data_IF_229922910427
#
_entry.id   IF_229922910427
#
_cell.length_a   1.000
_cell.length_b   1.000
_cell.length_c   1.000
_cell.angle_alpha   90.00
_cell.angle_beta   90.00
_cell.angle_gamma   90.00
#
_symmetry.space_group_name_H-M   'P 1'
#
loop_
_entity.id
_entity.type
_entity.pdbx_description
1 polymer ?
#
# COMPACT_ATOMS: atom_id res chain seq x y z
N UNK A 1 -15.21 -40.57 32.99
CA UNK A 1 -14.70 -39.98 32.16
C UNK A 1 -15.44 -38.94 31.16
N UNK A 2 -14.68 -37.93 31.34
CA UNK A 2 -15.00 -36.66 30.52
C UNK A 2 -13.83 -36.20 29.53
N UNK A 3 -13.95 -35.97 28.53
CA UNK A 3 -12.96 -35.71 27.35
C UNK A 3 -12.86 -33.99 27.13
N UNK A 4 -11.96 -33.52 28.02
CA UNK A 4 -11.85 -32.07 27.66
C UNK A 4 -11.44 -31.40 26.13
N UNK A 5 -11.97 -31.28 25.52
CA UNK A 5 -11.89 -30.23 24.06
C UNK A 5 -11.05 -29.24 24.60
N UNK A 6 -9.82 -28.63 24.69
CA UNK A 6 -9.22 -27.61 24.72
C UNK A 6 -8.84 -27.15 22.87
N UNK A 7 -9.57 -26.13 22.83
CA UNK A 7 -9.50 -25.27 21.80
C UNK A 7 -8.79 -23.82 21.84
N UNK A 8 -7.48 -24.18 21.86
CA UNK A 8 -6.51 -23.33 21.91
C UNK A 8 -6.54 -22.63 20.80
N UNK A 9 -6.71 -21.69 20.50
CA UNK A 9 -6.59 -20.43 19.51
C UNK A 9 -5.32 -20.59 19.95
N UNK A 10 -3.98 -20.61 19.84
CA UNK A 10 -2.73 -20.25 19.80
C UNK A 10 -2.42 -19.73 18.10
N UNK A 11 -2.33 -18.18 18.11
CA UNK A 11 -1.54 -17.89 16.96
C UNK A 11 0.15 -18.10 17.03
N UNK A 12 0.09 -18.62 16.15
CA UNK A 12 1.28 -19.43 15.82
C UNK A 12 2.57 -18.04 15.41
N UNK A 13 3.15 -17.79 16.58
CA UNK A 13 4.26 -16.26 15.98
C UNK A 13 5.52 -16.86 16.22
N UNK A 14 5.56 -18.06 15.85
CA UNK A 14 6.57 -18.74 15.31
C UNK A 14 7.57 -18.18 14.04
N UNK A 15 7.99 -17.02 14.45
CA UNK A 15 8.77 -16.34 13.65
C UNK A 15 10.38 -17.41 13.10
N UNK A 16 10.03 -18.62 12.42
CA UNK A 16 11.30 -18.80 11.29
C UNK A 16 12.32 -17.82 11.03
N UNK A 17 12.94 -17.82 11.54
CA UNK A 17 14.36 -16.98 10.93
C UNK A 17 14.24 -17.37 9.52
N UNK A 18 13.46 -17.07 8.53
CA UNK A 18 13.36 -17.40 7.04
C UNK A 18 15.24 -16.69 6.71
N UNK A 19 15.24 -17.62 5.84
CA UNK A 19 16.86 -17.58 5.96
C UNK A 19 17.03 -16.44 5.00
N UNK A 20 17.78 -15.38 4.40
CA UNK A 20 17.87 -14.38 3.22
C UNK A 20 17.89 -14.50 2.21
N UNK A 21 18.64 -15.72 2.05
CA UNK A 21 18.10 -16.55 0.50
C UNK A 21 16.49 -17.42 0.21
N UNK A 22 15.88 -17.09 0.98
CA UNK A 22 14.46 -17.49 1.11
C UNK A 22 14.16 -16.62 0.65
N UNK A 23 13.92 -15.39 1.34
CA UNK A 23 13.33 -14.44 1.29
C UNK A 23 13.84 -13.65 0.01
N UNK A 24 14.80 -13.56 -0.40
CA UNK A 24 15.09 -13.59 -1.87
C UNK A 24 15.02 -14.08 -2.73
N UNK A 25 14.65 -15.68 -2.91
CA UNK A 25 13.86 -16.07 -3.67
C UNK A 25 12.36 -16.35 -4.03
N UNK A 26 12.43 -16.00 -2.82
CA UNK A 26 10.29 -15.61 -2.63
C UNK A 26 10.09 -14.27 -3.53
N UNK A 27 10.94 -13.22 -3.04
CA UNK A 27 11.06 -11.80 -3.69
C UNK A 27 11.24 -11.71 -5.58
N UNK A 28 12.55 -12.88 -5.86
CA UNK A 28 12.39 -12.85 -7.29
C UNK A 28 11.24 -13.52 -8.13
N UNK A 29 10.65 -14.69 -7.32
CA UNK A 29 9.53 -15.31 -7.46
C UNK A 29 8.45 -14.30 -7.80
N UNK A 30 7.82 -13.66 -7.14
CA UNK A 30 7.32 -12.68 -7.17
C UNK A 30 7.23 -11.82 -8.46
N UNK A 31 8.11 -11.10 -8.55
CA UNK A 31 9.07 -10.08 -9.61
C UNK A 31 8.75 -10.78 -10.71
N UNK A 32 9.47 -11.76 -11.01
CA UNK A 32 9.43 -12.29 -12.33
C UNK A 32 8.03 -13.19 -12.77
N UNK A 33 7.08 -13.64 -12.01
CA UNK A 33 5.37 -13.67 -12.33
C UNK A 33 5.14 -12.96 -12.71
N UNK A 34 5.36 -11.53 -12.17
CA UNK A 34 4.59 -10.13 -12.76
C UNK A 34 5.35 -9.40 -13.80
N UNK A 35 6.40 -9.46 -13.99
CA UNK A 35 7.96 -8.98 -15.47
C UNK A 35 8.36 -9.81 -15.70
N UNK A 36 8.11 -10.98 -16.73
CA UNK A 36 8.72 -12.30 -17.55
C UNK A 36 10.32 -11.07 -17.78
N UNK A 37 9.75 -9.95 -18.35
CA UNK A 37 10.73 -9.16 -19.22
C UNK A 37 12.09 -8.82 -18.31
N UNK A 38 12.16 -8.79 -17.08
CA UNK A 38 12.75 -8.44 -16.04
C UNK A 38 13.85 -9.15 -15.85
N UNK A 39 13.98 -10.79 -16.02
CA UNK A 39 15.17 -11.56 -16.01
C UNK A 39 16.02 -10.96 -17.29
N UNK A 40 15.50 -11.01 -18.06
CA UNK A 40 16.53 -10.56 -19.49
C UNK A 40 17.37 -8.92 -18.88
N UNK A 41 16.65 -8.30 -18.71
CA UNK A 41 16.98 -7.28 -18.24
C UNK A 41 17.92 -7.16 -16.91
N UNK A 42 18.01 -7.81 -16.25
CA UNK A 42 19.08 -7.94 -15.54
C UNK A 42 20.11 -8.56 -15.94
N UNK A 43 20.09 -9.45 -16.86
CA UNK A 43 21.34 -10.01 -17.64
C UNK A 43 21.99 -9.31 -18.58
N UNK A 44 20.75 -8.52 -19.34
CA UNK A 44 21.82 -7.33 -20.27
C UNK A 44 22.30 -6.48 -19.39
N UNK A 45 21.76 -6.07 -18.08
CA UNK A 45 22.33 -4.87 -17.72
C UNK A 45 23.94 -5.57 -16.74
N UNK A 46 23.58 -6.85 -16.24
CA UNK A 46 24.91 -7.52 -16.04
C UNK A 46 26.06 -7.52 -16.75
N UNK A 47 25.47 -8.32 -18.00
CA UNK A 47 26.55 -8.61 -19.58
C UNK A 47 27.12 -7.00 -18.86
N UNK A 48 26.99 -5.74 -19.41
CA UNK A 48 26.75 -4.60 -19.69
C UNK A 48 27.86 -4.01 -18.27
N UNK A 49 27.77 -4.37 -17.18
CA UNK A 49 28.54 -4.43 -16.04
C UNK A 49 29.58 -4.65 -16.34
N UNK A 50 29.84 -5.85 -16.49
CA UNK A 50 30.44 -7.22 -16.12
C UNK A 50 31.78 -6.71 -17.48
N UNK A 51 31.21 -6.19 -18.25
CA UNK A 51 31.97 -5.87 -19.59
C UNK A 51 32.96 -4.42 -19.27
N UNK A 52 32.36 -3.50 -19.10
CA UNK A 52 32.97 -2.41 -17.94
C UNK A 52 34.08 -2.36 -17.03
N UNK A 53 33.73 -3.17 -16.06
CA UNK A 53 34.39 -3.57 -15.20
C UNK A 53 35.56 -4.47 -15.59
N UNK A 54 36.09 -4.84 -16.51
CA UNK A 54 36.60 -6.21 -17.28
C UNK A 54 37.37 -5.25 -18.57
N UNK A 55 36.94 -4.46 -18.86
CA UNK A 55 37.63 -3.11 -19.73
C UNK A 55 38.84 -2.01 -18.65
N UNK A 56 38.11 -1.86 -17.60
CA UNK A 56 38.69 -0.80 -16.52
C UNK A 56 40.03 -1.55 -15.87
N UNK A 57 39.53 -3.14 -15.79
CA UNK A 57 40.65 -4.03 -15.21
C UNK A 57 41.58 -4.10 -15.91
N UNK A 58 41.80 -4.13 -17.57
CA UNK A 58 42.84 -4.38 -18.17
C UNK A 58 43.43 -3.07 -18.47
N UNK A 59 42.69 -2.14 -18.74
CA UNK A 59 43.33 -0.79 -19.20
C UNK A 59 43.86 -0.10 -17.80
N UNK A 60 43.71 -0.37 -16.49
CA UNK A 60 44.53 0.18 -15.19
C UNK A 60 45.31 -1.04 -14.68
N UNK A 61 45.72 -2.19 -14.80
CA UNK A 61 46.46 -3.08 -14.35
C UNK A 61 45.98 -3.45 -12.94
N UNK A 62 44.53 -3.10 -12.61
CA UNK A 62 44.43 -3.05 -11.42
C UNK A 62 43.71 -4.74 -11.17
N UNK A 63 44.11 -5.27 -10.87
CA UNK A 63 43.74 -6.92 -10.76
C UNK A 63 42.49 -7.02 -9.40
N UNK A 64 43.68 -6.43 -8.68
CA UNK A 64 43.02 -7.80 -7.82
C UNK A 64 41.24 -6.48 -7.31
N UNK A 65 41.49 -4.99 -7.57
CA UNK A 65 40.34 -4.33 -7.07
C UNK A 65 39.31 -4.98 -8.56
N UNK A 66 39.50 -5.02 -9.58
CA UNK A 66 38.74 -5.45 -10.49
C UNK A 66 38.18 -6.65 -9.94
N UNK A 67 38.91 -8.13 -9.62
CA UNK A 67 38.03 -9.33 -9.13
C UNK A 67 37.02 -8.45 -8.32
N UNK A 68 37.41 -7.69 -7.08
CA UNK A 68 35.96 -7.25 -5.95
C UNK A 68 35.36 -6.71 -6.43
N UNK A 69 35.48 -5.97 -7.70
CA UNK A 69 34.27 -5.25 -8.38
C UNK A 69 33.73 -6.22 -8.85
N UNK A 70 33.82 -6.91 -9.51
CA UNK A 70 33.11 -8.14 -10.35
C UNK A 70 32.23 -8.71 -9.47
N UNK A 71 32.39 -9.04 -8.52
CA UNK A 71 32.02 -9.98 -7.25
C UNK A 71 30.66 -8.98 -6.47
N UNK A 72 31.66 -7.74 -6.55
CA UNK A 72 30.22 -6.75 -5.93
C UNK A 72 28.92 -7.05 -6.77
N UNK A 73 29.06 -6.09 -8.42
CA UNK A 73 28.47 -5.71 -9.32
C UNK A 73 27.51 -7.28 -9.02
N UNK A 74 28.02 -8.45 -9.35
CA UNK A 74 27.29 -9.59 -9.77
C UNK A 74 25.82 -9.28 -7.92
N UNK A 75 26.20 -9.11 -7.20
CA UNK A 75 25.20 -9.15 -6.27
C UNK A 75 24.53 -7.89 -5.74
N UNK A 76 24.79 -6.75 -6.71
CA UNK A 76 24.42 -5.40 -6.46
C UNK A 76 23.56 -5.47 -7.68
N UNK A 77 23.36 -5.80 -8.04
CA UNK A 77 22.77 -5.51 -9.94
C UNK A 77 21.56 -6.01 -9.63
N UNK A 78 21.47 -7.33 -9.51
CA UNK A 78 19.88 -7.90 -9.24
C UNK A 78 19.21 -7.68 -8.32
N UNK A 79 20.25 -7.71 -7.14
CA UNK A 79 19.16 -6.60 -5.95
C UNK A 79 19.08 -5.41 -6.05
N UNK A 80 19.34 -4.35 -6.73
CA UNK A 80 18.94 -3.23 -7.12
C UNK A 80 17.56 -3.42 -8.25
N UNK A 81 17.22 -4.60 -9.02
CA UNK A 81 16.30 -4.29 -9.76
C UNK A 81 15.39 -5.25 -9.11
N UNK A 82 15.21 -6.18 -8.56
CA UNK A 82 14.83 -6.69 -7.36
C UNK A 82 13.93 -5.67 -6.32
N UNK A 83 14.65 -4.86 -5.75
CA UNK A 83 14.29 -3.70 -4.89
C UNK A 83 13.33 -2.49 -5.29
N UNK A 84 13.60 -2.34 -6.98
CA UNK A 84 13.03 -1.52 -8.15
C UNK A 84 11.65 -1.91 -8.11
N UNK A 85 11.74 -3.17 -8.35
CA UNK A 85 10.36 -3.81 -8.75
C UNK A 85 9.40 -4.35 -7.47
N UNK A 86 9.78 -5.09 -7.07
CA UNK A 86 8.86 -5.27 -6.02
C UNK A 86 7.69 -5.19 -5.47
N UNK A 87 7.66 -3.89 -4.67
CA UNK A 87 6.77 -3.15 -4.65
C UNK A 87 5.57 -2.53 -5.98
N UNK A 88 5.82 -2.92 -7.14
CA UNK A 88 5.02 -2.98 -7.99
C UNK A 88 4.08 -4.27 -8.25
N UNK A 89 5.41 -4.84 -8.56
CA UNK A 89 4.37 -6.79 -8.30
C UNK A 89 3.96 -7.06 -7.22
N UNK A 90 4.17 -6.36 -6.23
CA UNK A 90 3.61 -6.99 -4.97
C UNK A 90 1.63 -5.94 -5.64
N UNK A 91 2.14 -4.93 -5.82
CA UNK A 91 0.57 -4.33 -5.72
C UNK A 91 -0.01 -4.84 -7.02
N UNK A 92 0.61 -5.56 -8.44
CA UNK A 92 -0.36 -5.92 -9.52
C UNK A 92 -0.86 -7.67 -8.21
N UNK A 93 -0.29 -8.05 -7.96
CA UNK A 93 -0.71 -9.21 -6.81
C UNK A 93 -2.19 -9.41 -6.17
N UNK A 94 -2.04 -8.24 -5.66
CA UNK A 94 -3.22 -7.66 -4.51
C UNK A 94 -4.46 -6.43 -5.68
N UNK A 95 -4.04 -6.67 -6.72
CA UNK A 95 -5.14 -5.60 -7.39
C UNK A 95 -6.23 -6.74 -7.74
N UNK A 96 -7.59 -5.97 -7.74
CA UNK A 96 -8.99 -6.27 -7.38
C UNK A 96 -9.24 -7.28 -6.12
N UNK A 97 -8.21 -7.41 -5.29
CA UNK A 97 -8.72 -7.93 -3.95
C UNK A 97 -9.05 -6.33 -2.84
N UNK A 98 -10.61 -7.18 -2.25
CA UNK A 98 -10.76 -5.68 -1.35
C UNK A 98 -9.98 -5.28 -0.84
N UNK A 99 -10.07 -4.12 -0.78
CA UNK A 99 -8.76 -3.07 0.40
C UNK A 99 -7.66 -2.85 0.18
N UNK A 100 -7.28 -3.77 -1.43
CA UNK A 100 -6.04 -3.38 -2.05
C UNK A 100 -5.15 -1.74 -1.84
N UNK A 101 -6.25 -0.84 -1.94
CA UNK A 101 -5.50 0.42 -1.97
C UNK A 101 -5.01 0.76 -0.55
N UNK A 102 -5.99 0.33 0.32
CA UNK A 102 -5.25 -0.05 1.57
C UNK A 102 -3.78 -0.09 1.29
N UNK A 103 -3.03 -0.96 0.41
CA UNK A 103 -1.56 -1.45 1.05
C UNK A 103 -0.86 -0.14 0.37
N UNK A 104 -2.10 0.78 -0.39
CA UNK A 104 -0.85 1.59 -0.15
C UNK A 104 0.10 3.11 0.63
N UNK A 105 -1.11 2.65 1.43
CA UNK A 105 -0.45 3.41 2.83
C UNK A 105 0.94 2.54 3.24
N UNK A 106 1.32 1.88 3.03
CA UNK A 106 3.03 1.20 3.50
C UNK A 106 3.81 1.58 2.58
N UNK A 107 3.44 2.05 1.38
CA UNK A 107 4.26 2.48 0.14
C UNK A 107 4.67 3.83 0.13
N UNK A 108 3.77 5.13 0.68
CA UNK A 108 3.53 6.15 0.96
C UNK A 108 5.18 6.61 1.65
N UNK A 109 5.56 8.18 0.97
CA UNK A 109 6.03 8.57 1.57
C UNK A 109 5.87 9.50 2.86
N UNK A 110 6.70 9.38 4.24
CA UNK A 110 7.00 10.11 5.14
C UNK A 110 5.70 11.32 5.35
N UNK A 111 5.89 11.84 4.41
CA UNK A 111 5.13 13.29 4.27
C UNK A 111 3.88 12.99 3.95
N UNK A 112 2.82 12.20 3.68
CA UNK A 112 1.96 11.67 3.47
C UNK A 112 1.12 11.13 4.58
N UNK A 113 -0.43 11.14 4.81
CA UNK A 113 -0.88 10.68 5.77
C UNK A 113 -2.10 10.01 5.13
N UNK A 114 -2.43 8.32 5.34
CA UNK A 114 -3.24 7.26 5.30
C UNK A 114 -4.02 6.94 6.29
N UNK A 115 -5.27 7.45 6.31
CA UNK A 115 -6.14 6.69 7.12
C UNK A 115 -6.16 5.32 7.12
N UNK A 116 -6.46 4.99 8.31
CA UNK A 116 -5.83 3.16 8.64
C UNK A 116 -7.67 2.86 8.33
N UNK A 117 -8.58 3.47 7.97
CA UNK A 117 -9.83 2.58 8.01
C UNK A 117 -10.60 3.14 6.65
N UNK A 118 -11.16 2.69 5.79
CA UNK A 118 -11.95 3.31 4.41
C UNK A 118 -12.74 4.24 4.76
N UNK A 119 -12.68 5.52 4.68
CA UNK A 119 -13.47 6.57 4.90
C UNK A 119 -14.97 6.46 4.50
N UNK A 120 -15.59 5.84 3.62
CA UNK A 120 -16.45 5.53 3.32
C UNK A 120 -16.38 4.28 2.39
N UNK A 121 -17.65 2.83 3.14
CA UNK A 121 -17.80 1.85 2.86
C UNK A 121 -19.47 1.52 2.35
N UNK A 122 -19.49 0.86 1.14
CA UNK A 122 -21.11 0.39 0.63
C UNK A 122 -21.41 -0.74 0.82
N UNK A 123 -22.63 -1.28 1.03
CA UNK A 123 -23.19 -2.36 0.98
C UNK A 123 -22.58 -3.63 0.43
N UNK A 124 -21.71 -3.58 -0.79
CA UNK A 124 -21.17 -4.37 -2.40
C UNK A 124 -19.47 -4.28 -1.65
N UNK A 125 -19.43 -3.68 -0.06
CA UNK A 125 -18.05 -3.61 -0.06
C UNK A 125 -17.33 -2.75 -1.09
N UNK A 126 -17.44 -1.95 -1.69
CA UNK A 126 -16.79 -0.73 -2.13
C UNK A 126 -16.86 0.44 -1.50
N UNK A 127 -15.06 0.76 -1.19
CA UNK A 127 -14.25 1.19 -0.26
C UNK A 127 -14.05 2.63 -0.96
N UNK A 128 -13.72 3.60 -0.19
CA UNK A 128 -12.96 4.89 -0.52
C UNK A 128 -12.25 4.86 0.73
N UNK A 129 -10.74 5.07 0.03
CA UNK A 129 -9.29 5.55 1.04
C UNK A 129 -9.32 7.57 0.62
N UNK A 130 -8.84 7.80 2.14
CA UNK A 130 -8.59 8.96 1.98
C UNK A 130 -6.77 9.09 2.39
N UNK A 131 -6.15 10.27 1.67
CA UNK A 131 -4.70 10.31 1.86
C UNK A 131 -4.29 11.22 1.36
N UNK A 132 -3.51 12.44 2.34
CA UNK A 132 -3.49 13.14 2.70
C UNK A 132 -1.45 13.96 2.56
N UNK A 133 -1.16 14.80 2.04
CA UNK A 133 0.17 15.03 1.40
C UNK A 133 0.36 16.41 1.28
N UNK A 134 1.12 16.80 0.48
CA UNK A 134 1.88 18.01 -0.33
C UNK A 134 1.02 18.28 -1.14
N UNK A 135 0.34 17.23 -2.10
CA UNK A 135 -0.47 17.89 -3.20
C UNK A 135 -1.61 17.59 -3.33
N UNK A 136 -2.03 18.05 -1.57
CA UNK A 136 -3.69 17.95 -1.55
C UNK A 136 -4.29 16.83 -1.14
N UNK A 137 -5.09 16.61 -0.71
CA UNK A 137 -6.20 15.45 -0.68
C UNK A 137 -6.95 14.12 -1.36
N UNK A 138 -6.31 13.35 -1.60
CA UNK A 138 -6.77 12.29 -2.34
C UNK A 138 -7.89 11.33 -2.39
N UNK A 139 -8.90 11.02 -2.59
CA UNK A 139 -10.19 10.33 -2.90
C UNK A 139 -9.57 8.74 -3.65
N UNK A 140 -9.40 7.76 -2.97
CA UNK A 140 -9.01 6.60 -4.10
C UNK A 140 -10.39 5.74 -3.88
N UNK A 141 -11.52 5.65 -4.96
CA UNK A 141 -12.53 4.52 -4.41
C UNK A 141 -11.64 3.21 -4.82
N UNK A 142 -12.47 1.77 -4.57
CA UNK A 142 -12.05 0.77 -5.00
C UNK A 142 -13.93 0.52 -5.20
N UNK A 143 -13.26 -0.38 -6.31
CA UNK A 143 -14.69 -1.38 -7.07
C UNK A 143 -15.66 -0.97 -8.66
N UNK A 144 -16.50 -1.26 -9.14
CA UNK A 144 -16.83 -0.85 -10.69
C UNK A 144 -17.21 0.38 -10.74
N UNK A 145 -16.76 1.27 -11.40
CA UNK A 145 -16.69 2.40 -11.90
C UNK A 145 -18.55 3.11 -11.31
N UNK A 146 -19.29 2.08 -11.68
CA UNK A 146 -20.92 2.12 -11.60
C UNK A 146 -21.12 2.57 -9.87
N UNK A 147 -20.99 1.64 -9.12
CA UNK A 147 -20.91 2.13 -7.95
C UNK A 147 -19.93 2.90 -7.19
N UNK A 148 -18.89 2.88 -7.57
CA UNK A 148 -17.53 3.57 -6.35
C UNK A 148 -17.52 4.44 -6.58
N UNK A 149 -18.11 5.51 -8.27
CA UNK A 149 -18.30 6.77 -8.75
C UNK A 149 -19.09 7.55 -7.94
N UNK A 150 -20.16 7.40 -7.29
CA UNK A 150 -21.60 7.43 -6.25
C UNK A 150 -20.53 7.58 -5.27
N UNK A 151 -20.07 7.03 -4.76
CA UNK A 151 -19.87 7.27 -2.91
C UNK A 151 -18.58 8.04 -3.34
N UNK A 152 -17.69 7.74 -4.65
CA UNK A 152 -16.30 8.79 -4.26
C UNK A 152 -16.99 10.46 -4.36
N UNK A 153 -17.84 10.15 -5.15
CA UNK A 153 -18.56 12.21 -5.40
C UNK A 153 -19.06 12.33 -3.98
N UNK A 154 -19.76 11.46 -3.13
CA UNK A 154 -20.44 12.24 -2.12
C UNK A 154 -19.36 12.31 -0.98
N UNK A 155 -18.46 11.18 -0.61
CA UNK A 155 -17.15 11.94 -0.38
C UNK A 155 -16.09 12.92 -0.64
N UNK A 156 -16.18 13.22 -1.67
CA UNK A 156 -15.45 14.50 -2.24
C UNK A 156 -16.23 15.86 -1.93
N UNK A 157 -17.53 15.77 -1.72
CA UNK A 157 -18.59 16.69 -1.38
C UNK A 157 -18.47 16.86 -0.21
N UNK A 158 -18.48 15.94 1.10
CA UNK A 158 -18.07 15.90 2.19
C UNK A 158 -16.70 16.83 2.43
N UNK A 159 -15.45 16.20 2.09
CA UNK A 159 -14.13 16.79 2.20
C UNK A 159 -14.33 17.72 1.75
N UNK A 160 -14.63 17.90 0.56
CA UNK A 160 -14.22 19.56 0.06
C UNK A 160 -15.38 20.66 1.31
N UNK A 161 -16.40 20.69 1.42
CA UNK A 161 -17.45 21.33 2.81
C UNK A 161 -16.55 21.43 3.67
N UNK A 162 -15.22 20.99 3.95
CA UNK A 162 -14.81 21.26 5.14
C UNK A 162 -13.43 21.61 5.23
N UNK A 163 -12.85 21.21 4.31
CA UNK A 163 -11.70 21.99 3.94
C UNK A 163 -11.40 22.47 2.47
N UNK A 164 -12.37 23.54 2.58
CA UNK A 164 -12.58 24.53 1.09
C UNK A 164 -11.21 25.09 0.38
N UNK A 165 -10.38 25.36 1.00
CA UNK A 165 -8.86 26.10 0.81
C UNK A 165 -8.35 24.75 -0.06
N UNK A 166 -8.30 23.73 0.25
CA UNK A 166 -7.22 22.07 -0.10
C UNK A 166 -7.83 21.90 -1.74
N UNK A 167 -7.43 21.35 -2.53
CA UNK A 167 -7.43 20.98 -3.33
C UNK A 167 -8.21 19.14 -3.25
N UNK A 168 -9.11 18.74 -3.91
CA UNK A 168 -9.42 17.28 -3.64
C UNK A 168 -9.66 16.70 -5.08
N UNK A 169 -8.85 15.49 -4.63
CA UNK A 169 -8.67 14.62 -6.26
C UNK A 169 -9.38 13.63 -5.88
N UNK A 170 -9.93 13.40 -6.83
CA UNK A 170 -10.72 12.29 -6.67
C UNK A 170 -10.09 11.02 -8.02
N UNK A 171 -9.50 9.30 -7.71
CA UNK A 171 -8.89 8.62 -8.03
C UNK A 171 -9.83 7.50 -8.07
N UNK A 172 -10.25 6.94 -9.50
CA UNK A 172 -10.63 5.90 -9.41
C UNK A 172 -9.91 4.33 -9.63
N UNK A 173 -9.94 3.52 -8.65
CA UNK A 173 -8.96 2.19 -8.88
C UNK A 173 -9.28 0.90 -9.35
N UNK A 174 -9.16 1.05 -10.36
CA UNK A 174 -9.59 -1.00 -10.74
C UNK A 174 -9.03 -0.85 -12.27
N UNK A 175 -9.94 -2.20 -12.44
CA UNK A 175 -9.44 -2.68 -14.41
C UNK A 175 -10.12 -2.49 -15.37
N UNK A 176 -11.22 -1.44 -15.02
CA UNK A 176 -11.96 -1.28 -15.85
C UNK A 176 -11.91 0.46 -17.02
N UNK A 177 -12.02 0.49 -17.48
CA UNK A 177 -11.99 1.71 -18.63
C UNK A 177 -12.13 3.10 -17.87
N UNK A 178 -11.21 3.64 -17.97
CA UNK A 178 -11.24 5.05 -16.81
C UNK A 178 -10.91 4.92 -16.06
N UNK A 179 -10.31 3.85 -14.74
CA UNK A 179 -10.00 3.86 -13.96
C UNK A 179 -8.52 3.26 -13.92
N UNK A 180 -7.67 3.55 -12.84
CA UNK A 180 -6.55 3.84 -12.85
C UNK A 180 -6.35 2.56 -12.14
N UNK A 181 -5.49 2.06 -12.63
CA UNK A 181 -4.30 1.05 -11.86
C UNK A 181 -3.35 1.29 -10.60
N UNK A 182 -3.84 -0.12 -9.39
CA UNK A 182 -3.23 0.03 -8.14
C UNK A 182 -2.07 0.36 -8.24
N UNK A 183 -0.97 0.03 -9.31
CA UNK A 183 0.77 0.18 -9.42
C UNK A 183 0.58 1.80 -9.67
N UNK A 184 -0.52 2.28 -10.70
CA UNK A 184 -0.30 3.95 -11.14
C UNK A 184 -0.93 4.90 -10.35
N UNK A 185 -1.70 4.12 -9.03
CA UNK A 185 -2.39 5.38 -7.99
C UNK A 185 -1.24 6.34 -7.73
N UNK A 186 -0.38 6.43 -7.15
CA UNK A 186 0.48 6.86 -6.31
C UNK A 186 1.56 7.39 -7.52
N UNK A 187 1.70 7.20 -8.55
CA UNK A 187 2.11 8.01 -9.84
C UNK A 187 1.07 9.12 -10.00
N UNK A 188 -0.11 8.96 -10.05
CA UNK A 188 -1.39 9.88 -10.35
C UNK A 188 -1.18 11.07 -9.68
N UNK A 189 -0.98 10.59 -8.19
CA UNK A 189 -0.96 11.15 -6.85
C UNK A 189 -0.04 12.44 -6.95
N UNK A 190 1.12 11.84 -7.56
CA UNK A 190 2.34 12.76 -7.34
C UNK A 190 2.31 13.71 -8.42
N UNK A 191 1.94 12.96 -9.64
CA UNK A 191 2.31 14.24 -10.70
C UNK A 191 1.05 15.92 -10.45
N UNK A 192 0.19 15.57 -9.10
CA UNK A 192 -0.65 16.68 -8.97
C UNK A 192 0.33 18.10 -8.64
N UNK A 193 -0.09 19.25 -8.73
CA UNK A 193 0.77 19.99 -8.09
C UNK A 193 1.00 20.43 -6.66
N UNK A 194 1.99 20.69 -6.12
CA UNK A 194 2.16 20.84 -4.74
C UNK A 194 1.05 22.01 -4.14
N UNK A 195 -0.19 22.18 -2.75
CA UNK A 195 -0.79 22.77 -2.66
C UNK A 195 -0.66 22.99 -1.01
N UNK A 196 0.34 22.61 -0.14
CA UNK A 196 0.19 22.34 1.25
C UNK A 196 1.72 22.32 1.27
N UNK A 197 1.99 23.07 2.20
CA UNK A 197 3.68 23.22 3.38
C UNK A 197 3.08 21.74 3.96
N UNK A 198 4.43 21.46 4.75
CA UNK A 198 4.43 20.45 5.68
C UNK A 198 4.25 20.39 6.73
N UNK A 199 4.27 22.22 7.25
CA UNK A 199 3.25 21.88 8.60
C UNK A 199 1.72 21.92 8.58
N UNK A 200 1.31 22.51 7.42
CA UNK A 200 0.09 22.68 7.25
C UNK A 200 -0.89 20.93 7.55
N UNK A 201 -0.03 20.21 6.57
CA UNK A 201 -0.72 19.11 6.52
C UNK A 201 -1.46 18.22 7.69
N UNK A 202 -0.46 18.29 9.26
CA UNK A 202 -1.16 17.70 10.53
C UNK A 202 -2.47 18.33 10.75
N UNK A 203 -2.76 20.09 10.62
CA UNK A 203 -3.81 20.32 10.80
C UNK A 203 -4.76 20.20 9.84
N UNK A 204 -4.85 20.01 8.37
CA UNK A 204 -5.79 19.39 7.55
C UNK A 204 -6.11 17.96 8.20
N UNK A 205 -5.70 17.21 8.52
CA UNK A 205 -5.20 15.86 8.51
C UNK A 205 -6.28 15.72 9.81
N UNK A 206 -5.76 16.75 11.30
CA UNK A 206 -6.61 16.33 12.39
C UNK A 206 -8.16 16.59 12.10
N UNK A 207 -8.31 18.08 11.46
CA UNK A 207 -9.63 18.30 10.77
C UNK A 207 -10.74 17.43 10.08
N UNK A 208 -10.13 16.50 9.01
CA UNK A 208 -10.71 15.41 9.04
C UNK A 208 -11.09 14.38 9.74
N UNK A 209 -9.99 13.89 10.41
CA UNK A 209 -10.33 13.08 11.50
C UNK A 209 -11.02 13.51 12.53
N UNK A 210 -11.39 14.51 12.92
CA UNK A 210 -13.04 15.18 13.78
C UNK A 210 -13.74 15.17 13.35
N UNK A 211 -14.55 14.84 11.74
CA UNK A 211 -15.61 14.99 11.07
C UNK A 211 -15.92 13.35 11.00
N UNK A 212 -14.79 12.47 10.73
CA UNK A 212 -14.58 11.07 10.73
C UNK A 212 -15.47 10.24 12.36
N UNK A 213 -14.22 10.70 13.28
CA UNK A 213 -15.22 10.61 14.53
C UNK A 213 -16.45 11.42 14.83
N UNK A 214 -16.79 12.12 14.74
CA UNK A 214 -18.40 12.75 15.02
C UNK A 214 -19.81 11.58 14.01
N UNK A 215 -19.04 10.71 12.96
CA UNK A 215 -19.75 9.94 12.20
C UNK A 215 -20.39 8.91 13.08
N UNK A 216 -19.73 9.00 14.17
CA UNK A 216 -20.31 7.96 15.47
C UNK A 216 -20.50 6.33 14.35
N UNK A 217 -19.88 5.23 15.01
CA UNK A 217 -20.35 4.56 14.70
C UNK A 217 -21.84 3.95 14.38
N UNK A 218 -22.27 3.30 13.40
CA UNK A 218 -23.72 2.94 13.13
C UNK A 218 -24.06 2.49 14.55
N UNK A 219 -24.30 3.12 14.96
CA UNK A 219 -24.91 2.31 16.99
C UNK A 219 -26.84 2.68 16.28
N UNK A 220 -27.75 1.10 16.17
CA UNK A 220 -29.09 1.87 15.29
C UNK A 220 -29.66 2.83 17.18
N UNK A 221 -30.64 3.78 16.31
CA UNK A 221 -30.97 4.67 17.20
C UNK A 221 -31.73 3.82 18.02
N UNK A 222 -31.43 4.19 19.27
CA UNK A 222 -32.59 3.35 20.49
C UNK A 222 -31.38 2.58 21.22
N UNK A 223 -30.05 2.00 20.98
CA UNK A 223 -29.21 1.60 21.86
C UNK A 223 -27.76 2.23 22.27
N UNK A 224 -27.87 2.37 23.71
CA UNK A 224 -26.96 3.30 24.50
C UNK A 224 -26.03 2.49 24.60
N UNK A 225 -24.86 2.53 24.31
CA UNK A 225 -23.66 1.61 24.36
C UNK A 225 -23.63 1.26 26.00
N UNK A 226 -23.54 2.29 26.37
CA UNK A 226 -23.41 2.84 28.04
C UNK A 226 -24.32 1.99 28.55
N UNK A 227 -25.24 1.56 28.75
CA UNK A 227 -26.48 1.22 29.38
C UNK A 227 -26.65 -0.13 28.84
N UNK A 228 -26.02 -1.00 28.31
CA UNK A 228 -26.28 -2.43 28.09
C UNK A 228 -25.78 -3.16 29.54
N UNK A 229 -26.70 -3.68 30.25
CA UNK A 229 -26.57 -4.26 31.29
C UNK A 229 -26.40 -5.71 30.81
N UNK A 230 -25.35 -6.35 30.97
CA UNK A 230 -25.08 -7.97 30.91
C UNK A 230 -26.03 -8.31 31.41
N UNK A 231 -26.98 -9.45 30.15
CA UNK A 231 -27.59 -10.37 30.95
C UNK A 231 -27.78 -11.23 31.94
N UNK A 232 -27.55 -11.18 32.89
CA UNK A 232 -27.17 -11.87 34.17
C UNK A 232 -28.07 -13.43 33.77
N UNK A 233 -29.01 -13.72 33.08
CA UNK A 233 -29.52 -14.80 33.06
C UNK A 233 -28.58 -15.67 31.98
N UNK A 234 -28.03 -14.93 31.15
CA UNK A 234 -27.10 -15.67 30.11
C UNK A 234 -26.12 -16.21 30.29
N UNK A 235 -25.61 -15.96 32.24
CA UNK A 235 -24.07 -16.54 32.90
C UNK A 235 -24.27 -16.85 33.61
N UNK A 236 -25.83 -17.72 33.38
CA UNK A 236 -25.96 -19.05 34.73
C UNK A 236 -26.96 -19.80 34.33
N UNK A 237 -27.56 -19.93 32.64
CA UNK A 237 -28.19 -21.10 32.25
C UNK A 237 -27.41 -22.28 31.66
#
# INVERSE_FOLDING_TARGET
MAKKNNTATGGDTSGKKRNIFQNLKDSFTIVRRSFPWIVWAILATLVVAEALTVWYMIAGKHWIMGAITIVLVLMVVPMAWISAFLSRAMLRQIEGMKGCVGALRQLLRRSWFAEEEPVAVNKDQDLVWRFVGPRGIFLVSEGPHTRASKLLNDEMKKTTRVVAQVPVHAVECGTEDGQVRLEHVMKAMYKAPRALNRNEIPAVQKRLLAIHRNQGLPIPKGIDPYRVRPNRRALYG
#
